data_IF_069582996737
#
_entry.id   IF_069582996737
#
_cell.length_a   1.000
_cell.length_b   1.000
_cell.length_c   1.000
_cell.angle_alpha   90.00
_cell.angle_beta   90.00
_cell.angle_gamma   90.00
#
_symmetry.space_group_name_H-M   'P 1'
#
loop_
_entity.id
_entity.type
_entity.pdbx_description
1 polymer ?
#
# COMPACT_ATOMS: atom_id res chain seq x y z
N UNK A 1 18.04 10.06 3.47
CA UNK A 1 16.58 9.49 3.04
C UNK A 1 16.99 8.59 1.85
N UNK A 2 16.16 7.70 2.04
CA UNK A 2 16.56 6.09 1.05
C UNK A 2 14.82 7.00 -0.08
N UNK A 3 15.61 7.86 -1.15
CA UNK A 3 14.17 8.20 -1.96
C UNK A 3 14.02 6.48 -2.83
N UNK A 4 12.68 6.95 -2.80
CA UNK A 4 11.94 5.53 -3.74
C UNK A 4 12.42 3.89 -3.30
N UNK A 5 12.60 3.93 -2.41
CA UNK A 5 13.32 2.70 -1.47
C UNK A 5 11.52 1.74 -1.06
N UNK A 6 12.09 0.56 -1.44
CA UNK A 6 10.85 -0.54 -0.82
C UNK A 6 11.19 -0.75 0.20
N UNK A 7 9.71 -1.24 1.57
CA UNK A 7 10.23 -0.43 2.87
C UNK A 7 9.07 -1.68 2.77
N UNK A 8 9.88 -2.85 4.17
CA UNK A 8 9.59 -3.78 4.58
C UNK A 8 8.93 -3.78 6.37
N UNK A 9 7.44 -4.31 6.62
CA UNK A 9 7.39 -4.56 8.03
C UNK A 9 7.88 -5.94 8.32
N UNK A 10 8.79 -6.71 9.46
CA UNK A 10 9.27 -7.86 9.66
C UNK A 10 8.52 -8.02 10.46
N UNK A 11 7.70 -8.69 11.19
CA UNK A 11 6.81 -9.88 12.13
C UNK A 11 7.69 -10.75 12.83
N UNK A 12 7.90 -11.09 13.80
CA UNK A 12 9.20 -12.40 14.35
C UNK A 12 8.71 -12.29 16.14
N UNK A 13 8.71 -14.18 16.41
CA UNK A 13 8.59 -14.36 17.45
C UNK A 13 9.90 -15.13 17.61
N UNK A 14 10.43 -15.25 19.33
CA UNK A 14 11.76 -15.31 20.02
C UNK A 14 11.75 -16.06 20.95
N UNK A 15 12.26 -16.84 21.00
CA UNK A 15 11.96 -18.04 23.30
C UNK A 15 13.47 -17.48 23.49
N UNK A 16 14.43 -16.67 22.75
CA UNK A 16 15.99 -16.82 22.93
C UNK A 16 16.66 -17.78 22.67
N UNK A 17 15.93 -19.17 21.58
CA UNK A 17 16.98 -20.31 21.26
C UNK A 17 16.14 -20.47 19.50
N UNK A 18 14.60 -20.37 19.60
CA UNK A 18 14.58 -20.27 18.60
C UNK A 18 13.68 -18.75 17.80
N UNK A 19 13.66 -18.02 16.79
CA UNK A 19 13.42 -17.37 16.44
C UNK A 19 12.55 -17.58 14.96
N UNK A 20 11.35 -17.16 15.12
CA UNK A 20 10.56 -17.51 13.72
C UNK A 20 9.55 -16.34 13.12
N UNK A 21 10.19 -15.94 12.00
CA UNK A 21 9.57 -15.17 11.53
C UNK A 21 8.07 -15.17 10.69
N UNK A 22 6.83 -14.22 11.85
CA UNK A 22 5.66 -14.82 11.79
C UNK A 22 5.25 -14.19 10.27
N UNK A 23 5.58 -12.84 9.45
CA UNK A 23 5.21 -12.28 8.35
C UNK A 23 6.09 -11.37 7.71
N UNK A 24 6.60 -10.95 6.65
CA UNK A 24 7.08 -9.72 6.08
C UNK A 24 5.69 -9.05 5.21
N UNK A 25 5.66 -8.15 5.25
CA UNK A 25 4.87 -7.24 4.96
C UNK A 25 5.54 -6.45 3.97
N UNK A 26 5.20 -6.25 2.76
CA UNK A 26 6.08 -5.31 1.83
C UNK A 26 5.16 -4.34 1.43
N UNK A 27 5.55 -2.57 1.94
CA UNK A 27 4.48 -1.72 1.65
C UNK A 27 4.53 -1.65 0.19
N UNK A 28 3.65 -1.53 -0.41
CA UNK A 28 2.90 -0.63 -2.07
C UNK A 28 3.34 0.64 -1.80
N UNK A 29 3.41 1.49 -1.03
CA UNK A 29 3.84 2.80 -0.74
C UNK A 29 5.32 2.74 -0.66
N UNK A 30 6.72 3.71 -0.92
CA UNK A 30 7.61 3.48 -0.69
C UNK A 30 8.10 4.05 0.32
N UNK A 31 9.73 3.84 1.14
CA UNK A 31 9.81 4.32 2.32
C UNK A 31 9.93 5.75 2.52
N UNK A 32 8.97 6.13 2.99
CA UNK A 32 8.87 7.44 3.26
C UNK A 32 7.53 8.04 3.64
N UNK A 33 6.76 6.94 3.34
CA UNK A 33 5.33 6.90 3.87
C UNK A 33 5.25 6.56 5.05
N UNK A 34 4.96 6.55 6.03
CA UNK A 34 5.12 6.00 7.22
C UNK A 34 4.20 4.86 7.24
N UNK A 35 4.97 3.84 7.87
CA UNK A 35 4.28 2.39 8.17
C UNK A 35 3.17 2.22 8.34
N UNK A 36 2.74 2.81 9.51
CA UNK A 36 0.59 2.79 10.11
C UNK A 36 0.06 3.65 8.94
N UNK A 37 0.29 4.42 7.76
CA UNK A 37 -0.54 4.86 6.98
C UNK A 37 -0.46 4.11 5.91
N UNK A 38 0.80 3.26 5.12
CA UNK A 38 0.83 2.51 3.94
C UNK A 38 0.22 1.00 3.95
N UNK A 39 -0.39 0.98 2.97
CA UNK A 39 -0.84 -0.63 1.98
C UNK A 39 0.49 -1.32 2.48
N UNK A 40 0.15 -2.70 2.71
CA UNK A 40 1.16 -3.53 2.98
C UNK A 40 0.23 -5.03 2.62
N UNK A 41 1.30 -5.89 1.97
CA UNK A 41 1.16 -7.01 1.28
C UNK A 41 2.31 -8.07 2.16
N UNK A 42 1.04 -9.33 2.13
CA UNK A 42 1.98 -10.63 2.89
C UNK A 42 1.17 -11.88 2.04
N UNK A 43 2.46 -12.41 1.30
CA UNK A 43 3.58 -12.33 1.48
C UNK A 43 4.07 -10.84 0.27
N UNK A 44 5.36 -10.92 0.31
CA UNK A 44 6.21 -9.82 -0.36
C UNK A 44 5.73 -10.10 -1.90
N UNK A 45 5.70 -8.90 -2.96
CA UNK A 45 4.74 -9.20 -4.13
C UNK A 45 5.73 -8.98 -5.34
N UNK A 46 6.74 -8.26 -4.65
CA UNK A 46 7.61 -7.31 -6.15
C UNK A 46 9.11 -7.51 -5.19
N UNK A 47 9.60 -8.49 -4.67
CA UNK A 47 10.84 -9.03 -4.19
C UNK A 47 11.28 -9.94 -5.27
N UNK A 48 12.83 -10.17 -5.21
CA UNK A 48 12.96 -11.10 -5.68
C UNK A 48 13.83 -12.24 -4.24
N UNK A 49 13.37 -13.25 -4.27
CA UNK A 49 13.32 -14.28 -3.46
C UNK A 49 15.48 -14.38 -2.55
N UNK A 50 16.30 -13.83 -3.23
CA UNK A 50 17.27 -13.41 -2.53
C UNK A 50 17.35 -13.14 -1.72
N UNK A 51 16.44 -11.72 -1.79
CA UNK A 51 16.43 -10.52 -1.06
C UNK A 51 15.54 -10.78 0.02
N UNK A 52 14.17 -11.53 -0.25
CA UNK A 52 13.36 -12.28 1.18
C UNK A 52 14.64 -12.67 2.15
N UNK A 53 15.02 -13.65 1.36
CA UNK A 53 16.10 -14.74 2.19
C UNK A 53 17.23 -13.87 3.55
N UNK A 54 17.70 -12.93 2.48
CA UNK A 54 18.19 -11.69 3.08
C UNK A 54 18.04 -10.95 4.62
N UNK A 55 16.90 -10.71 3.83
CA UNK A 55 15.59 -9.79 5.38
C UNK A 55 15.73 -11.01 6.25
N UNK A 56 15.13 -12.61 6.09
CA UNK A 56 14.61 -13.45 6.68
C UNK A 56 16.20 -13.09 8.07
N UNK A 57 17.05 -13.85 7.23
CA UNK A 57 18.60 -14.01 7.89
C UNK A 57 19.18 -12.92 8.78
N UNK A 58 18.75 -11.61 8.49
CA UNK A 58 19.09 -10.24 9.12
C UNK A 58 17.94 -10.20 10.98
N UNK A 59 16.68 -10.48 9.81
CA UNK A 59 15.35 -10.68 11.40
C UNK A 59 15.83 -11.50 12.37
N UNK A 60 16.68 -12.50 11.76
CA UNK A 60 16.83 -14.15 13.33
C UNK A 60 18.01 -13.09 13.79
N UNK A 61 19.06 -12.89 13.23
CA UNK A 61 20.49 -12.17 13.60
C UNK A 61 20.15 -11.24 14.39
N UNK A 62 19.19 -10.13 14.40
CA UNK A 62 18.62 -9.04 15.12
C UNK A 62 17.76 -9.18 16.30
N UNK A 63 17.21 -10.48 16.14
CA UNK A 63 16.37 -11.16 17.38
C UNK A 63 17.06 -11.91 18.40
N UNK A 64 18.40 -12.69 18.28
CA UNK A 64 19.90 -13.46 19.05
C UNK A 64 20.15 -12.31 19.69
N UNK A 65 20.86 -10.70 18.64
CA UNK A 65 21.86 -9.92 19.04
C UNK A 65 20.98 -9.05 20.04
N UNK A 66 19.42 -8.86 20.28
CA UNK A 66 19.16 -8.29 20.55
C UNK A 66 18.67 -9.31 22.41
N UNK A 67 18.44 -10.54 22.48
CA UNK A 67 18.23 -11.37 23.26
C UNK A 67 16.65 -11.50 23.09
N UNK A 68 15.96 -10.82 22.14
CA UNK A 68 14.22 -10.97 22.44
C UNK A 68 13.75 -12.26 23.16
N UNK A 69 12.76 -11.60 23.73
CA UNK A 69 11.97 -13.08 24.55
C UNK A 69 10.62 -12.98 24.15
N UNK A 70 9.82 -12.96 23.27
CA UNK A 70 8.24 -13.02 22.80
C UNK A 70 8.73 -12.35 21.72
N UNK A 71 7.58 -10.63 21.78
CA UNK A 71 7.80 -10.40 20.00
C UNK A 71 8.28 -9.20 19.58
N UNK A 72 8.76 -9.22 18.13
CA UNK A 72 9.47 -8.13 18.06
C UNK A 72 9.15 -7.90 16.38
N UNK A 73 9.10 -6.41 15.61
CA UNK A 73 9.08 -5.93 14.79
C UNK A 73 10.05 -5.47 13.98
N UNK A 74 10.80 -5.54 12.79
CA UNK A 74 11.68 -4.78 12.46
C UNK A 74 11.07 -3.94 11.30
N UNK A 75 11.53 -3.09 10.98
CA UNK A 75 11.52 -2.23 9.79
C UNK A 75 12.56 -2.16 8.51
N UNK A 76 12.70 -2.54 7.65
CA UNK A 76 13.45 -2.78 6.69
C UNK A 76 13.22 -1.33 5.57
N UNK A 77 14.31 -0.76 4.73
CA UNK A 77 14.02 -0.34 3.10
C UNK A 77 15.12 -1.32 2.49
N UNK A 78 14.36 -1.52 1.21
CA UNK A 78 15.28 -2.19 0.41
C UNK A 78 15.50 -1.34 -0.81
N UNK A 79 17.13 -1.05 -1.46
CA UNK A 79 17.03 0.01 -2.38
C UNK A 79 18.21 -0.74 -3.36
N UNK A 80 17.96 -0.55 -4.52
CA UNK A 80 19.08 -1.27 -5.23
C UNK A 80 19.71 -2.56 -5.19
N UNK A 81 18.59 -3.69 -4.29
CA UNK A 81 19.52 -5.02 -4.17
C UNK A 81 19.91 -4.99 -2.50
N UNK A 82 20.39 -3.85 -2.21
CA UNK A 82 20.86 -3.10 -0.85
C UNK A 82 20.02 -3.46 0.34
N UNK A 83 20.51 -4.13 1.71
CA UNK A 83 19.28 -3.93 2.44
C UNK A 83 19.53 -2.77 3.59
N UNK A 84 18.76 -1.79 4.14
CA UNK A 84 18.86 -1.12 5.18
C UNK A 84 17.85 -1.15 6.41
N UNK A 85 18.29 -1.56 7.95
CA UNK A 85 17.84 -1.16 8.94
C UNK A 85 16.84 0.24 9.25
N UNK A 86 15.62 0.18 9.51
CA UNK A 86 15.25 1.28 9.60
C UNK A 86 15.12 1.79 11.71
N UNK A 87 14.30 0.43 11.63
CA UNK A 87 14.57 0.63 13.13
C UNK A 87 14.02 -1.14 13.21
N UNK A 88 14.31 -1.41 14.75
CA UNK A 88 13.71 -2.62 15.45
C UNK A 88 12.91 -2.07 16.67
N UNK A 89 11.71 -2.49 16.53
CA UNK A 89 10.92 -2.91 17.77
C UNK A 89 10.83 -3.75 18.72
N UNK A 90 11.56 -4.54 19.87
CA UNK A 90 11.58 -5.22 20.45
C UNK A 90 10.38 -5.68 21.36
N UNK A 91 9.15 -5.32 20.76
CA UNK A 91 7.52 -6.00 21.44
C UNK A 91 7.02 -5.78 20.06
N UNK A 92 5.71 -6.31 20.33
CA UNK A 92 4.23 -6.13 19.66
C UNK A 92 4.37 -5.09 18.94
N UNK A 93 4.25 -4.80 17.57
CA UNK A 93 3.47 -3.87 16.40
C UNK A 93 2.25 -3.63 16.35
N UNK A 94 2.06 -2.84 15.87
CA UNK A 94 0.27 -3.01 15.20
C UNK A 94 0.04 -3.86 14.22
N UNK A 95 1.03 -4.61 13.39
CA UNK A 95 0.66 -5.57 12.21
C UNK A 95 0.64 -7.22 12.94
N UNK A 96 0.88 -7.38 14.33
CA UNK A 96 0.82 -8.59 14.52
C UNK A 96 -0.91 -9.03 14.32
N UNK A 97 -1.83 -8.32 14.79
CA UNK A 97 -3.06 -8.98 14.56
C UNK A 97 -3.68 -9.13 13.01
N UNK A 98 -2.95 -8.30 11.84
CA UNK A 98 -3.35 -8.48 10.87
C UNK A 98 -2.41 -9.77 10.30
N UNK A 99 -1.31 -10.18 10.72
CA UNK A 99 -0.58 -10.99 10.27
C UNK A 99 -1.03 -12.13 10.92
N UNK A 100 -1.38 -12.81 11.90
CA UNK A 100 -2.48 -13.40 13.50
C UNK A 100 -3.54 -13.72 12.07
N UNK A 101 -4.13 -12.98 11.29
CA UNK A 101 -5.46 -13.89 10.79
C UNK A 101 -5.19 -14.05 9.43
N UNK A 102 -4.16 -13.29 8.41
CA UNK A 102 -3.61 -14.26 7.48
C UNK A 102 -2.69 -15.64 7.33
N UNK A 103 -1.70 -15.63 8.52
CA UNK A 103 -1.53 -17.20 8.49
C UNK A 103 -2.13 -18.24 9.27
N UNK A 104 -3.28 -17.76 10.08
CA UNK A 104 -3.70 -18.48 11.13
C UNK A 104 -3.45 -18.81 12.40
N UNK A 105 -2.45 -17.90 12.87
CA UNK A 105 -1.41 -18.17 13.71
C UNK A 105 -1.44 -17.25 14.95
N UNK A 106 -2.45 -17.37 16.43
CA UNK A 106 -2.57 -16.10 17.08
C UNK A 106 -1.13 -16.30 17.71
N UNK A 107 -0.54 -15.13 16.84
CA UNK A 107 1.20 -14.75 17.56
C UNK A 107 0.97 -14.13 18.78
N UNK A 108 0.08 -12.76 19.22
CA UNK A 108 0.11 -12.28 20.61
C UNK A 108 -0.35 -13.30 21.37
N UNK A 109 -0.67 -14.65 21.15
CA UNK A 109 -1.16 -15.79 22.56
C UNK A 109 0.02 -16.40 22.17
N UNK A 110 0.88 -16.59 21.47
CA UNK A 110 2.26 -17.40 21.37
C UNK A 110 3.63 -16.65 22.10
N UNK A 111 3.52 -15.03 21.85
CA UNK A 111 4.35 -14.16 22.08
C UNK A 111 4.37 -14.01 23.71
N UNK A 112 2.80 -14.04 24.52
CA UNK A 112 2.90 -14.37 25.70
C UNK A 112 2.92 -15.44 26.64
N UNK A 113 2.87 -16.59 25.93
CA UNK A 113 3.53 -17.58 26.32
C UNK A 113 4.80 -18.15 26.37
N UNK A 114 5.62 -17.66 25.39
CA UNK A 114 6.67 -17.36 25.33
C UNK A 114 7.35 -16.62 26.85
N UNK A 115 7.03 -15.65 26.67
CA UNK A 115 7.19 -14.65 27.77
C UNK A 115 6.93 -15.02 28.90
N UNK A 116 5.93 -16.05 29.26
CA UNK A 116 6.08 -16.60 30.75
C UNK A 116 6.97 -17.83 30.74
N UNK A 117 7.98 -18.23 29.53
CA UNK A 117 8.79 -19.30 29.86
C UNK A 117 8.47 -20.44 29.07
N UNK A 118 7.10 -20.64 28.06
CA UNK A 118 7.56 -21.79 27.11
C UNK A 118 7.93 -21.71 26.19
N UNK A 119 8.61 -22.16 25.15
CA UNK A 119 9.22 -22.86 24.17
C UNK A 119 8.11 -22.57 23.11
N UNK A 120 9.10 -22.47 21.81
CA UNK A 120 8.40 -22.39 20.44
C UNK A 120 8.57 -23.53 20.01
N UNK A 121 8.79 -24.47 20.20
CA UNK A 121 9.18 -26.40 19.98
C UNK A 121 7.96 -27.00 20.66
N UNK A 122 7.38 -26.07 22.01
CA UNK A 122 6.20 -26.83 22.78
C UNK A 122 5.31 -25.98 22.34
N UNK A 123 5.13 -25.35 21.66
CA UNK A 123 4.05 -24.37 20.87
C UNK A 123 3.81 -24.90 19.34
N UNK A 124 4.99 -25.87 19.29
CA UNK A 124 4.24 -25.81 17.82
C UNK A 124 4.54 -24.78 16.38
N UNK A 125 4.92 -24.17 17.16
CA UNK A 125 5.51 -22.65 16.29
C UNK A 125 6.93 -22.48 15.82
N UNK A 126 7.24 -23.70 15.24
CA UNK A 126 8.85 -23.31 14.54
C UNK A 126 9.32 -22.95 13.18
N UNK A 127 8.70 -22.95 12.49
CA UNK A 127 9.06 -22.55 10.54
C UNK A 127 7.78 -21.34 10.83
N UNK A 128 8.58 -20.72 9.76
CA UNK A 128 7.47 -19.80 8.98
C UNK A 128 6.25 -20.34 8.05
N UNK A 129 5.10 -19.73 8.59
CA UNK A 129 3.77 -20.05 7.44
C UNK A 129 3.83 -19.60 6.22
N UNK A 130 4.39 -19.80 5.16
CA UNK A 130 3.68 -18.99 3.73
C UNK A 130 2.15 -19.63 3.25
N UNK A 131 1.73 -18.43 3.83
CA UNK A 131 -0.04 -18.23 2.97
C UNK A 131 -0.02 -18.29 1.48
N UNK A 132 -1.53 -19.09 1.08
CA UNK A 132 -1.42 -19.33 -0.73
C UNK A 132 -2.32 -18.48 -1.05
N UNK A 133 -2.57 -17.18 -0.25
CA UNK A 133 -3.48 -16.24 -0.85
C UNK A 133 -2.85 -14.85 -0.21
N UNK A 134 -3.04 -13.88 -0.80
CA UNK A 134 -2.64 -12.52 -0.80
C UNK A 134 -3.63 -12.01 0.65
N UNK A 135 -2.99 -11.27 1.34
CA UNK A 135 -3.41 -10.38 2.00
C UNK A 135 -3.15 -8.96 2.32
N UNK A 136 -3.79 -8.56 1.91
CA UNK A 136 -3.36 -6.49 1.91
C UNK A 136 -4.12 -5.77 2.92
N UNK A 137 -3.41 -5.39 3.78
CA UNK A 137 -3.79 -4.28 5.15
C UNK A 137 -3.95 -2.80 3.66
N UNK A 138 -5.03 -2.19 4.33
CA UNK A 138 -5.04 -0.67 3.78
C UNK A 138 -5.54 0.13 4.89
N UNK A 139 -5.20 1.42 4.86
CA UNK A 139 -5.15 2.58 5.88
C UNK A 139 -7.02 3.31 6.09
N UNK A 140 -7.13 3.78 6.68
CA UNK A 140 -8.79 4.24 6.53
C UNK A 140 -8.18 5.89 7.56
N UNK A 141 -8.59 7.05 6.77
CA UNK A 141 -7.81 8.29 6.42
C UNK A 141 -9.06 8.76 6.51
N UNK A 142 -9.16 10.19 8.36
CA UNK A 142 -9.92 10.39 8.81
C UNK A 142 -10.35 12.24 7.86
N UNK A 143 -9.94 12.09 6.58
CA UNK A 143 -9.56 13.63 5.86
C UNK A 143 -10.87 13.94 5.77
N UNK A 144 -12.43 13.54 5.25
CA UNK A 144 -13.46 13.56 5.10
C UNK A 144 -14.01 14.52 6.75
N UNK A 145 -13.19 14.02 7.70
CA UNK A 145 -13.49 14.82 9.33
C UNK A 145 -12.85 16.21 9.40
N UNK A 146 -11.56 16.49 8.58
CA UNK A 146 -11.14 17.52 8.93
C UNK A 146 -10.57 18.07 7.53
N UNK A 147 -11.85 18.98 6.99
CA UNK A 147 -11.83 19.66 5.57
C UNK A 147 -10.71 20.70 5.93
N UNK A 148 -9.30 21.23 4.60
CA UNK A 148 -8.67 22.36 4.94
C UNK A 148 -7.21 21.76 5.66
N UNK A 149 -7.51 20.10 6.33
CA UNK A 149 -6.48 19.36 5.79
C UNK A 149 -5.59 18.87 4.96
N UNK A 150 -4.13 18.80 5.12
CA UNK A 150 -3.54 17.95 3.94
C UNK A 150 -3.97 17.03 3.59
N UNK A 151 -4.41 16.39 2.06
CA UNK A 151 -4.47 15.08 1.65
C UNK A 151 -3.44 14.63 0.96
N UNK A 152 -1.94 14.20 2.21
CA UNK A 152 -0.93 13.48 1.72
C UNK A 152 -0.29 12.57 2.81
N UNK A 153 0.56 11.29 2.06
CA UNK A 153 1.20 10.59 2.85
C UNK A 153 2.14 11.47 3.14
N UNK A 154 2.90 11.11 4.47
CA UNK A 154 4.50 11.92 5.25
C UNK A 154 4.67 10.86 5.80
N UNK A 155 6.48 11.27 6.46
CA UNK A 155 6.62 10.42 7.28
C UNK A 155 6.01 10.25 8.73
N UNK A 156 4.85 10.86 8.85
CA UNK A 156 4.01 10.91 10.13
C UNK A 156 2.80 10.18 10.04
N UNK A 157 2.46 9.55 10.67
CA UNK A 157 1.34 8.56 11.07
C UNK A 157 -0.33 9.48 10.62
N UNK A 158 -1.21 9.48 10.04
CA UNK A 158 -2.31 10.12 10.20
C UNK A 158 -3.66 9.60 9.71
N UNK A 159 -3.65 8.21 9.78
CA UNK A 159 -4.85 7.25 9.31
C UNK A 159 -5.03 6.53 11.07
N UNK A 160 -6.69 6.06 11.13
CA UNK A 160 -7.24 5.97 12.21
C UNK A 160 -7.70 4.24 12.84
N UNK A 161 -7.52 3.82 11.63
CA UNK A 161 -8.16 2.35 11.51
C UNK A 161 -7.38 1.90 10.19
N UNK A 162 -8.00 0.63 9.78
CA UNK A 162 -6.96 -0.29 9.02
C UNK A 162 -8.23 -1.28 8.41
N UNK A 163 -7.74 -1.80 7.29
CA UNK A 163 -9.47 -3.03 6.81
C UNK A 163 -7.80 -3.79 6.04
N UNK A 164 -8.66 -4.88 5.82
CA UNK A 164 -8.20 -6.36 4.95
C UNK A 164 -8.98 -6.81 4.29
N UNK A 165 -8.27 -7.02 2.86
CA UNK A 165 -8.25 -7.87 1.39
C UNK A 165 -7.83 -9.41 1.61
N UNK A 166 -8.53 -10.09 1.25
CA UNK A 166 -7.89 -11.79 1.16
C UNK A 166 -8.60 -12.24 -0.05
N UNK A 167 -7.63 -12.49 -0.86
CA UNK A 167 -8.26 -13.62 -2.10
C UNK A 167 -6.59 -14.51 -2.63
N UNK A 168 -6.95 -15.69 -3.12
CA UNK A 168 -6.38 -15.92 -4.18
C UNK A 168 -5.28 -15.11 -4.89
N UNK A 169 -5.83 -13.93 -5.65
CA UNK A 169 -5.94 -13.13 -7.04
C UNK A 169 -5.25 -11.94 -6.23
N UNK A 170 -4.11 -11.41 -6.52
CA UNK A 170 -3.82 -10.01 -5.94
C UNK A 170 -4.30 -9.05 -5.87
N UNK A 171 -5.20 -8.35 -7.45
CA UNK A 171 -5.82 -7.89 -7.63
C UNK A 171 -7.14 -7.52 -6.76
N UNK A 172 -8.07 -8.90 -6.95
CA UNK A 172 -9.16 -9.00 -6.35
C UNK A 172 -8.45 -9.02 -4.65
N UNK A 173 -7.87 -9.45 -4.06
CA UNK A 173 -7.75 -8.69 -2.28
C UNK A 173 -7.33 -7.12 -1.90
N UNK A 174 -6.56 -6.50 -2.95
CA UNK A 174 -6.20 -4.86 -3.03
C UNK A 174 -7.67 -4.94 -3.25
N UNK A 175 -8.86 -5.10 -4.55
CA UNK A 175 -9.80 -4.20 -4.28
C UNK A 175 -10.67 -4.55 -3.44
N UNK A 176 -10.92 -5.47 -2.69
CA UNK A 176 -11.48 -5.52 -1.08
C UNK A 176 -11.36 -4.80 -0.73
N UNK A 177 -9.84 -4.13 -0.34
CA UNK A 177 -9.56 -3.24 0.78
C UNK A 177 -10.18 -1.91 0.65
N UNK A 178 -10.01 -1.30 -1.07
CA UNK A 178 -10.50 -0.49 -1.78
C UNK A 178 -12.32 -0.10 -0.97
N UNK A 179 -13.11 -1.24 -1.32
CA UNK A 179 -14.32 -1.62 -1.47
C UNK A 179 -14.69 -1.13 0.18
N UNK A 180 -13.95 -1.61 0.81
CA UNK A 180 -14.04 -1.85 2.57
C UNK A 180 -13.49 -0.30 3.12
N UNK A 181 -12.23 0.57 2.50
CA UNK A 181 -11.91 1.98 3.15
C UNK A 181 -12.97 2.96 2.66
N UNK A 182 -13.83 2.37 1.22
CA UNK A 182 -14.11 3.66 0.56
C UNK A 182 -12.82 5.14 0.19
N UNK A 183 -13.35 5.49 -1.07
CA UNK A 183 -14.49 4.79 -2.15
C UNK A 183 -13.60 4.02 -2.46
N UNK A 184 -14.66 2.94 -3.19
CA UNK A 184 -14.05 1.56 -4.39
C UNK A 184 -13.24 1.94 -5.33
N UNK A 185 -12.67 1.13 -6.14
CA UNK A 185 -12.17 1.24 -7.62
C UNK A 185 -13.49 1.68 -8.57
N UNK A 186 -12.89 2.63 -9.43
CA UNK A 186 -14.27 2.77 -10.70
C UNK A 186 -13.98 1.38 -11.59
N UNK A 187 -15.19 1.01 -12.28
CA UNK A 187 -14.52 0.28 -13.40
C UNK A 187 -15.10 0.64 -14.99
N UNK A 188 -15.60 1.85 -15.18
CA UNK A 188 -15.31 2.50 -16.15
C UNK A 188 -15.55 3.99 -15.62
N UNK A 189 -15.19 4.90 -16.72
CA UNK A 189 -15.05 6.59 -16.51
C UNK A 189 -13.78 6.83 -17.06
N UNK A 190 -13.92 8.26 -16.32
CA UNK A 190 -12.44 8.96 -16.84
C UNK A 190 -11.65 9.15 -15.45
N UNK A 191 -10.27 8.93 -15.73
CA UNK A 191 -8.88 9.43 -14.77
C UNK A 191 -8.79 10.49 -15.09
N UNK A 192 -8.21 11.22 -14.11
CA UNK A 192 -7.61 12.28 -13.85
C UNK A 192 -6.34 11.99 -13.52
N UNK A 193 -5.38 12.02 -14.61
CA UNK A 193 -3.91 11.74 -14.39
C UNK A 193 -2.85 12.88 -14.21
N UNK A 194 -2.36 13.15 -13.26
CA UNK A 194 -0.85 14.40 -13.15
C UNK A 194 0.22 13.98 -12.15
N UNK A 195 1.38 14.13 -12.96
CA UNK A 195 2.24 13.04 -12.06
C UNK A 195 3.55 13.72 -12.18
N UNK A 196 4.32 13.51 -11.36
CA UNK A 196 6.01 14.35 -11.20
C UNK A 196 6.58 13.51 -12.74
N UNK A 197 7.99 14.98 -12.99
CA UNK A 197 8.47 14.29 -14.76
C UNK A 197 8.99 12.83 -14.80
N UNK A 198 9.45 12.61 -13.25
CA UNK A 198 10.44 10.92 -12.77
C UNK A 198 9.27 9.96 -12.95
N UNK A 199 7.77 9.98 -12.41
CA UNK A 199 7.52 9.05 -12.67
C UNK A 199 6.34 8.93 -14.38
N UNK A 200 6.75 9.44 -14.97
CA UNK A 200 5.65 9.76 -16.23
C UNK A 200 6.00 8.08 -17.36
N UNK A 201 7.41 7.96 -17.22
CA UNK A 201 7.70 6.20 -17.57
C UNK A 201 6.79 4.92 -17.14
N UNK A 202 6.61 5.22 -15.71
CA UNK A 202 5.79 4.19 -15.21
C UNK A 202 4.25 4.68 -14.76
N UNK A 203 3.92 5.85 -15.15
CA UNK A 203 2.47 6.07 -15.18
C UNK A 203 1.92 5.81 -16.99
N UNK A 204 3.05 5.71 -17.56
CA UNK A 204 2.50 5.17 -19.20
C UNK A 204 1.94 4.22 -19.08
N UNK A 205 3.15 2.93 -18.09
CA UNK A 205 2.33 2.08 -18.14
C UNK A 205 1.10 1.57 -17.71
N UNK A 206 0.70 2.11 -16.12
CA UNK A 206 -0.56 2.29 -15.89
C UNK A 206 -1.86 2.98 -16.96
N UNK A 207 -1.30 3.72 -17.38
CA UNK A 207 -2.12 4.66 -18.53
C UNK A 207 -2.65 4.16 -19.69
N UNK A 208 -1.59 2.68 -20.24
CA UNK A 208 -1.52 2.60 -21.23
C UNK A 208 -3.26 1.22 -20.19
N UNK A 209 -2.37 0.08 -19.36
CA UNK A 209 -3.34 -0.25 -18.54
C UNK A 209 -4.92 -0.34 -18.33
N UNK A 210 -4.97 0.81 -18.07
CA UNK A 210 -6.12 1.65 -17.96
C UNK A 210 -7.03 1.81 -19.32
N UNK A 211 -6.49 2.69 -19.96
CA UNK A 211 -6.65 2.38 -21.48
C UNK A 211 -7.28 1.36 -22.09
N UNK A 212 -6.25 0.29 -21.95
CA UNK A 212 -7.11 -1.36 -22.14
C UNK A 212 -8.35 -1.48 -21.54
N UNK A 213 -8.86 -0.76 -20.39
CA UNK A 213 -10.07 -1.43 -19.47
C UNK A 213 -11.15 -0.19 -20.61
N UNK A 214 -10.93 0.39 -21.29
CA UNK A 214 -11.79 1.46 -21.40
C UNK A 214 -11.71 2.66 -20.81
N UNK A 215 -10.58 3.12 -20.19
CA UNK A 215 -10.51 4.29 -18.98
C UNK A 215 -10.28 5.48 -20.31
N UNK A 216 -10.67 6.86 -20.04
CA UNK A 216 -10.08 7.72 -20.79
C UNK A 216 -9.54 8.95 -19.90
N UNK A 217 -8.82 9.76 -20.05
CA UNK A 217 -7.95 10.60 -19.26
C UNK A 217 -8.26 12.27 -19.58
N UNK A 218 -8.26 12.65 -18.52
CA UNK A 218 -7.94 14.05 -18.25
C UNK A 218 -6.32 14.65 -17.36
N UNK A 219 -5.31 15.19 -17.78
CA UNK A 219 -4.54 15.89 -17.49
C UNK A 219 -4.31 16.97 -17.33
N UNK A 220 -3.11 17.44 -16.60
CA UNK A 220 -2.48 18.73 -16.67
C UNK A 220 -1.54 18.69 -18.06
N UNK A 221 -1.61 19.98 -18.48
CA UNK A 221 -0.71 20.03 -19.86
C UNK A 221 0.81 19.42 -19.95
N UNK A 222 1.72 19.20 -19.14
CA UNK A 222 2.74 18.48 -19.08
C UNK A 222 2.50 16.96 -19.28
N UNK A 223 1.79 16.34 -18.29
CA UNK A 223 1.02 15.18 -18.34
C UNK A 223 0.40 14.63 -19.41
N UNK A 224 -0.60 15.65 -20.13
CA UNK A 224 -1.67 15.67 -20.75
C UNK A 224 -0.44 14.94 -22.41
N UNK A 225 0.32 16.01 -22.76
CA UNK A 225 1.62 16.13 -23.63
C UNK A 225 2.08 14.78 -23.67
N UNK A 226 2.63 14.29 -23.00
CA UNK A 226 3.24 12.92 -22.58
C UNK A 226 2.45 11.74 -23.11
N UNK A 227 1.45 12.04 -22.33
CA UNK A 227 0.35 10.77 -23.02
C UNK A 227 -0.04 10.66 -24.39
N UNK A 228 -0.21 11.88 -25.00
CA UNK A 228 -0.56 12.59 -25.96
C UNK A 228 0.43 11.58 -27.67
N UNK A 229 1.87 12.37 -26.96
CA UNK A 229 3.09 11.56 -27.73
C UNK A 229 3.41 10.15 -27.43
N UNK A 230 2.65 9.58 -26.61
CA UNK A 230 2.94 8.00 -26.33
C UNK A 230 1.88 7.27 -27.17
N UNK A 231 0.68 7.86 -28.01
CA UNK A 231 -0.31 7.01 -28.19
C UNK A 231 -1.57 7.10 -27.20
N UNK A 232 -1.81 7.38 -26.17
CA UNK A 232 -2.49 7.66 -24.90
C UNK A 232 -3.55 8.91 -25.33
N UNK A 233 -4.37 9.02 -25.74
CA UNK A 233 -5.34 10.14 -25.92
C UNK A 233 -5.67 10.54 -24.63
N UNK A 234 -5.42 12.03 -23.99
CA UNK A 234 -5.50 12.33 -23.19
C UNK A 234 -5.84 14.26 -23.04
N UNK A 235 -7.17 14.32 -22.84
CA UNK A 235 -7.51 16.24 -22.79
C UNK A 235 -6.52 16.71 -21.52
N UNK A 236 -6.29 17.84 -22.29
CA UNK A 236 -5.18 18.95 -21.39
C UNK A 236 -6.21 19.60 -20.53
N UNK A 237 -5.97 19.63 -18.87
CA UNK A 237 -7.28 20.33 -18.40
C UNK A 237 -6.47 21.50 -17.45
N UNK A 238 -7.02 22.93 -16.99
CA UNK A 238 -6.63 23.67 -16.41
C UNK A 238 -6.37 23.61 -14.91
N UNK A 239 -5.60 23.36 -14.42
CA UNK A 239 -5.22 23.44 -12.66
C UNK A 239 -6.22 24.86 -11.89
N UNK A 240 -6.38 24.40 -10.56
CA UNK A 240 -7.21 25.47 -10.52
C UNK A 240 -7.06 26.89 -10.32
N UNK A 241 -5.75 27.02 -10.36
CA UNK A 241 -5.18 28.67 -9.97
C UNK A 241 -4.97 29.21 -11.78
N UNK A 242 -5.01 28.25 -12.49
CA UNK A 242 -5.17 28.72 -14.30
C UNK A 242 -6.74 28.85 -14.74
N UNK A 243 -7.58 28.48 -14.54
CA UNK A 243 -8.98 29.33 -15.04
C UNK A 243 -9.91 28.13 -14.75
N UNK A 244 -11.18 28.16 -15.57
CA UNK A 244 -12.39 27.16 -15.58
C UNK A 244 -12.15 26.75 -17.44
N UNK A 245 -12.72 25.51 -17.64
CA UNK A 245 -13.03 24.42 -16.94
C UNK A 245 -11.60 23.80 -16.13
N UNK A 246 -11.54 23.83 -14.72
CA UNK A 246 -10.46 23.01 -13.97
C UNK A 246 -10.94 21.97 -13.70
N UNK A 247 -9.84 20.87 -13.33
CA UNK A 247 -10.15 19.40 -12.12
C UNK A 247 -11.32 19.29 -11.69
N UNK A 248 -11.49 20.54 -10.52
CA UNK A 248 -11.94 20.67 -9.71
C UNK A 248 -13.60 20.47 -10.28
N UNK A 249 -13.71 21.33 -11.53
CA UNK A 249 -14.89 21.41 -12.02
C UNK A 249 -15.49 19.93 -12.62
N UNK A 250 -14.52 19.65 -12.92
CA UNK A 250 -14.53 17.68 -13.98
C UNK A 250 -15.29 16.99 -12.42
N UNK A 251 -14.50 16.80 -11.56
CA UNK A 251 -14.82 16.33 -10.40
C UNK A 251 -16.33 16.75 -9.82
N UNK A 252 -16.56 17.78 -9.36
CA UNK A 252 -17.64 18.07 -9.33
C UNK A 252 -19.10 18.05 -10.32
N UNK A 253 -19.04 17.61 -11.14
CA UNK A 253 -19.50 17.58 -12.62
C UNK A 253 -19.73 15.97 -12.45
N UNK A 254 -19.18 15.10 -12.08
CA UNK A 254 -18.84 13.82 -11.99
C UNK A 254 -18.25 13.37 -13.17
N UNK A 255 -17.41 14.22 -13.87
CA UNK A 255 -16.39 13.85 -15.61
C UNK A 255 -15.43 12.98 -14.49
N UNK A 256 -15.01 12.87 -13.50
CA UNK A 256 -13.80 11.87 -13.14
C UNK A 256 -13.97 11.17 -11.83
N UNK A 257 -13.83 9.76 -12.36
CA UNK A 257 -14.05 8.63 -11.53
C UNK A 257 -12.50 8.13 -10.44
N UNK A 258 -11.48 8.33 -10.62
CA UNK A 258 -10.22 8.21 -10.20
C UNK A 258 -9.52 9.30 -10.71
N UNK A 259 -8.57 9.98 -9.21
CA UNK A 259 -7.61 10.56 -9.30
C UNK A 259 -6.05 9.81 -9.40
N UNK A 260 -5.58 10.06 -9.83
CA UNK A 260 -4.06 9.62 -9.87
C UNK A 260 -3.10 10.79 -10.00
N UNK A 261 -2.54 11.10 -8.53
CA UNK A 261 -1.79 12.15 -8.91
C UNK A 261 -0.90 12.24 -7.87
N UNK A 262 0.38 12.31 -8.21
CA UNK A 262 1.68 12.57 -7.35
C UNK A 262 2.81 13.59 -7.24
N UNK A 263 2.55 13.72 -6.05
CA UNK A 263 3.19 14.79 -5.65
C UNK A 263 4.96 15.27 -5.71
N UNK A 264 5.40 16.13 -6.00
CA UNK A 264 6.58 16.52 -6.54
C UNK A 264 7.01 17.17 -4.40
N UNK A 265 7.66 15.66 -3.78
CA UNK A 265 8.20 15.91 -3.31
C UNK A 265 7.33 15.54 -1.60
N UNK A 266 7.69 16.30 -0.33
CA UNK A 266 6.71 15.88 0.83
C UNK A 266 5.59 17.00 1.14
N UNK A 267 5.63 18.30 0.08
CA UNK A 267 4.76 19.40 0.03
C UNK A 267 4.38 18.97 -1.13
N UNK A 268 2.82 19.15 -1.11
CA UNK A 268 1.76 19.54 -2.15
C UNK A 268 2.14 20.25 -2.66
N UNK A 269 2.19 20.55 -3.77
CA UNK A 269 2.02 21.94 -4.97
C UNK A 269 0.82 22.42 -4.52
N UNK A 270 0.80 23.96 -4.74
CA UNK A 270 -0.58 24.50 -4.07
C UNK A 270 -2.12 24.09 -4.51
N UNK A 271 -2.11 23.60 -5.78
CA UNK A 271 -3.36 23.52 -5.90
C UNK A 271 -3.32 21.80 -5.83
N UNK A 272 -2.32 20.53 -5.66
CA UNK A 272 -2.75 19.43 -5.72
C UNK A 272 -3.45 18.91 -4.65
N UNK A 273 -3.50 19.81 -3.27
CA UNK A 273 -4.28 19.54 -2.25
C UNK A 273 -5.72 19.72 -2.12
N UNK A 274 -5.76 20.95 -3.04
CA UNK A 274 -7.08 21.56 -3.47
C UNK A 274 -7.79 20.58 -4.30
N UNK A 275 -7.32 19.56 -5.23
CA UNK A 275 -7.73 18.97 -6.35
C UNK A 275 -8.14 17.64 -5.18
N UNK A 276 -7.14 17.20 -4.97
CA UNK A 276 -7.15 15.43 -3.35
C UNK A 276 -8.38 16.27 -2.43
N UNK A 277 -9.03 17.31 -2.06
CA UNK A 277 -9.83 17.42 -1.15
C UNK A 277 -11.31 17.85 -1.86
N UNK A 278 -11.32 17.83 -3.25
CA UNK A 278 -12.36 17.89 -4.26
C UNK A 278 -12.76 16.50 -4.12
N UNK A 279 -12.26 15.61 -4.36
CA UNK A 279 -11.98 14.65 -4.91
C UNK A 279 -12.90 13.46 -3.39
N UNK A 280 -11.66 13.70 -2.37
CA UNK A 280 -12.29 12.99 -1.07
C UNK A 280 -13.53 13.54 -0.76
N UNK A 281 -13.82 14.79 -1.14
CA UNK A 281 -15.32 15.12 -0.73
C UNK A 281 -16.40 14.93 -1.33
N UNK A 282 -16.38 14.37 -3.09
CA UNK A 282 -17.01 13.89 -3.82
C UNK A 282 -16.68 12.31 -4.11
N UNK A 283 -16.23 11.86 -2.96
CA UNK A 283 -16.30 9.92 -3.23
C UNK A 283 -15.38 9.67 -4.38
N UNK A 284 -14.60 10.14 -4.80
CA UNK A 284 -13.54 9.75 -5.99
C UNK A 284 -12.22 9.54 -5.45
N UNK A 285 -11.63 8.04 -5.52
CA UNK A 285 -10.94 7.77 -5.09
C UNK A 285 -9.29 8.42 -5.80
N UNK A 286 -8.44 8.53 -4.50
CA UNK A 286 -7.34 9.21 -4.69
C UNK A 286 -6.37 8.74 -4.28
N UNK A 287 -5.12 8.41 -5.74
CA UNK A 287 -3.85 8.00 -5.36
C UNK A 287 -3.22 8.46 -5.68
N UNK A 288 -1.79 8.49 -4.12
CA UNK A 288 -0.99 9.73 -4.38
C UNK A 288 0.58 8.94 -5.19
N UNK A 289 0.43 7.43 -4.92
CA UNK A 289 1.94 7.16 -5.14
C UNK A 289 2.03 6.23 -6.20
N UNK A 290 2.82 5.57 -6.92
CA UNK A 290 2.59 5.02 -8.23
C UNK A 290 2.88 3.31 -7.72
N UNK A 291 3.61 2.93 -6.73
CA UNK A 291 2.84 1.70 -6.37
C UNK A 291 1.36 1.61 -6.43
N UNK A 292 0.51 2.28 -5.41
CA UNK A 292 -0.72 2.51 -5.34
C UNK A 292 -1.32 2.12 -6.53
N UNK A 293 -1.60 3.04 -8.05
CA UNK A 293 -1.51 3.27 -9.27
C UNK A 293 -1.52 1.59 -9.49
N UNK A 294 -0.42 1.09 -9.97
CA UNK A 294 -0.08 -0.06 -10.10
C UNK A 294 -1.12 -1.16 -9.71
N UNK A 295 -1.33 -1.24 -8.33
CA UNK A 295 -2.35 -2.21 -7.20
C UNK A 295 -3.75 -1.65 -7.79
N UNK A 296 -4.01 -0.55 -7.62
CA UNK A 296 -5.31 -0.01 -8.57
C UNK A 296 -5.64 -0.54 -9.33
N UNK A 297 -4.70 -0.57 -10.34
CA UNK A 297 -5.12 -1.24 -11.84
C UNK A 297 -5.68 -2.43 -11.98
N UNK A 298 -4.16 -3.41 -11.17
CA UNK A 298 -4.38 -5.09 -11.33
C UNK A 298 -6.00 -5.10 -10.48
N UNK A 299 -6.40 -4.18 -9.56
CA UNK A 299 -7.70 -4.45 -8.74
C UNK A 299 -8.70 -4.53 -9.52
N UNK A 300 -9.17 -3.29 -10.77
CA UNK A 300 -9.93 -2.98 -11.90
C UNK A 300 -9.61 -3.79 -12.71
N UNK A 301 -8.99 -4.55 -13.06
CA UNK A 301 -8.55 -5.34 -14.63
C UNK A 301 -9.18 -6.82 -13.48
N UNK A 302 -9.01 -7.14 -11.94
CA UNK A 302 -9.76 -8.42 -11.45
C UNK A 302 -10.62 -7.90 -10.88
N UNK A 303 -11.55 -7.04 -11.33
CA UNK A 303 -12.81 -6.89 -10.95
C UNK A 303 -13.68 -7.41 -12.32
N UNK A 304 -12.93 -7.05 -13.26
CA UNK A 304 -13.53 -6.96 -14.04
C UNK A 304 -13.60 -8.42 -15.12
N UNK A 305 -12.74 -9.09 -14.90
CA UNK A 305 -11.96 -10.52 -15.71
C UNK A 305 -12.74 -11.87 -14.50
N UNK A 306 -12.52 -11.28 -13.19
CA UNK A 306 -13.10 -12.37 -12.36
C UNK A 306 -14.12 -12.17 -11.79
N UNK A 307 -15.06 -13.42 -11.04
CA UNK A 307 -16.63 -13.43 -10.07
C UNK A 307 -15.65 -12.48 -8.84
N UNK A 308 -16.21 -12.12 -8.54
CA UNK A 308 -16.15 -11.55 -6.97
C UNK A 308 -16.82 -12.87 -6.01
N UNK A 309 -15.70 -12.96 -4.79
CA UNK A 309 -16.22 -13.82 -3.98
C UNK A 309 -15.84 -13.75 -2.60
N UNK A 310 -16.59 -14.34 -1.56
CA UNK A 310 -15.78 -14.20 -0.24
C UNK A 310 -16.12 -15.43 0.46
N UNK A 311 -15.32 -15.26 1.41
CA UNK A 311 -14.81 -16.95 2.27
C UNK A 311 -14.56 -16.07 3.43
N UNK A 312 -15.23 -17.02 4.53
CA UNK A 312 -14.79 -17.37 5.90
C UNK A 312 -13.11 -17.12 6.40
N UNK A 313 -12.79 -16.50 7.23
CA UNK A 313 -11.39 -16.93 7.95
C UNK A 313 -10.77 -18.04 7.82
N UNK A 314 -12.45 -18.91 8.32
CA UNK A 314 -11.86 -20.33 8.41
C UNK A 314 -11.45 -21.36 7.78
N UNK A 315 -11.70 -20.88 6.55
CA UNK A 315 -11.94 -21.31 4.89
C UNK A 315 -9.94 -20.93 4.68
N UNK A 316 -9.97 -20.48 4.92
CA UNK A 316 -8.48 -19.94 4.38
C UNK A 316 -7.39 -20.45 5.03
#
# INVERSE_FOLDING_TARGET
FLEEAIELDVDCISDGETTVVGGMLQHIEFAGVHSGDAAMVLPPHDLPEEVIEVVRKASHALADALKVVGLMNIQFAIKDGDLFVIEVNPRASRTIPFVSKAIGVPLAKLGAKVMAGSKLRDLGFVEEIHPRHWAIKESVFPFNRFPGSPIVLTPEMRSTGEVMGQDEDFGMAYAKTQMAAKPSLPLSGNVFLSVKDSDKEKALEVAQGLASLGFSFYSTEGTARFLNDNGIPSESILRISEGRPNVADLIKNGKVQLVINTPLGLIPRRDENDIRSEAVLHGVPVITTLGSAFAALNGIRSLKDRKFSVKPLQAY
#
